data_IF_595324072338
#
_entry.id   IF_595324072338
#
_cell.length_a   1.000
_cell.length_b   1.000
_cell.length_c   1.000
_cell.angle_alpha   90.00
_cell.angle_beta   90.00
_cell.angle_gamma   90.00
#
_symmetry.space_group_name_H-M   'P 1'
#
loop_
_entity.id
_entity.type
_entity.pdbx_description
1 polymer ?
#
# COMPACT_ATOMS: atom_id res chain seq x y z
N UNK A 1 13.83 -24.10 21.00
CA UNK A 1 13.72 -22.94 20.61
C UNK A 1 13.25 -23.41 19.14
N UNK A 2 11.82 -23.14 19.18
CA UNK A 2 11.61 -23.78 17.32
C UNK A 2 12.12 -22.88 16.32
N UNK A 3 12.89 -23.83 15.80
CA UNK A 3 13.43 -23.46 13.83
C UNK A 3 12.53 -22.65 13.33
N UNK A 4 12.76 -21.65 13.08
CA UNK A 4 11.84 -20.65 12.28
C UNK A 4 11.64 -21.63 10.83
N UNK A 5 10.43 -21.26 10.53
CA UNK A 5 10.20 -21.73 9.50
C UNK A 5 10.66 -21.23 8.17
N UNK A 6 11.31 -21.96 7.08
CA UNK A 6 11.93 -21.33 5.58
C UNK A 6 11.34 -20.60 5.02
N UNK A 7 9.28 -20.35 5.37
CA UNK A 7 9.30 -19.14 4.35
C UNK A 7 9.33 -17.57 5.40
N UNK A 8 8.98 -17.67 6.79
CA UNK A 8 9.65 -16.78 7.65
C UNK A 8 11.09 -16.52 7.27
N UNK A 9 11.75 -17.43 7.38
CA UNK A 9 13.26 -16.73 7.14
C UNK A 9 13.39 -16.24 5.78
N UNK A 10 12.65 -16.92 4.57
CA UNK A 10 13.11 -16.55 3.45
C UNK A 10 12.46 -14.64 3.55
N UNK A 11 11.36 -14.77 3.46
CA UNK A 11 10.68 -13.32 4.08
C UNK A 11 11.46 -11.93 5.11
N UNK A 12 11.68 -12.81 5.78
CA UNK A 12 13.15 -11.77 6.77
C UNK A 12 14.34 -11.30 6.01
N UNK A 13 14.99 -12.50 4.91
CA UNK A 13 15.91 -12.15 4.56
C UNK A 13 15.78 -11.06 2.85
N UNK A 14 14.59 -11.48 2.47
CA UNK A 14 13.89 -10.58 1.45
C UNK A 14 13.88 -8.93 2.20
N UNK A 15 13.31 -8.55 3.45
CA UNK A 15 13.20 -7.36 3.88
C UNK A 15 14.72 -6.80 3.84
N UNK A 16 15.40 -7.56 4.45
CA UNK A 16 16.79 -6.99 4.78
C UNK A 16 17.31 -6.47 3.44
N UNK A 17 17.67 -7.46 2.91
CA UNK A 17 18.51 -7.23 1.21
C UNK A 17 17.79 -6.23 0.45
N UNK A 18 16.08 -5.84 0.45
CA UNK A 18 15.87 -4.87 0.11
C UNK A 18 15.77 -3.67 0.37
N UNK A 19 15.94 -3.51 2.04
CA UNK A 19 16.35 -2.46 2.85
C UNK A 19 17.52 -1.86 2.17
N UNK A 20 18.84 -2.73 2.11
CA UNK A 20 20.13 -2.71 2.23
C UNK A 20 20.24 -2.31 0.43
N UNK A 21 19.60 -2.61 -0.58
CA UNK A 21 19.11 -2.23 -1.86
C UNK A 21 18.40 -0.71 -2.16
N UNK A 22 17.73 -0.79 -1.50
CA UNK A 22 16.57 0.87 -1.39
C UNK A 22 17.96 1.80 -0.57
N UNK A 23 18.65 1.74 0.31
CA UNK A 23 19.26 2.93 0.53
C UNK A 23 20.86 3.26 -0.20
N UNK A 24 20.82 1.75 -1.47
CA UNK A 24 21.51 3.01 -2.43
C UNK A 24 21.20 3.53 -3.04
N UNK A 25 19.97 4.25 -3.35
CA UNK A 25 19.14 5.14 -4.32
C UNK A 25 18.04 5.77 -3.94
N UNK A 26 17.55 5.15 -2.41
CA UNK A 26 16.49 6.40 -1.96
C UNK A 26 16.67 6.22 0.00
N UNK A 27 17.10 7.19 0.55
CA UNK A 27 17.67 7.14 1.89
C UNK A 27 16.29 8.25 3.20
N UNK A 28 16.02 7.36 3.72
CA UNK A 28 15.20 7.89 4.71
C UNK A 28 14.24 7.46 4.98
N UNK A 29 13.68 6.18 3.96
CA UNK A 29 12.49 5.57 3.45
C UNK A 29 12.32 4.21 3.78
N UNK A 30 12.95 4.20 4.87
CA UNK A 30 13.09 2.72 5.27
C UNK A 30 11.63 2.33 5.95
N UNK A 31 11.31 2.66 6.72
CA UNK A 31 9.84 2.11 7.35
C UNK A 31 8.67 2.43 6.04
N UNK A 32 8.77 3.23 5.13
CA UNK A 32 8.16 3.15 3.63
C UNK A 32 8.07 2.16 2.77
N UNK A 33 9.42 1.65 2.95
CA UNK A 33 9.82 0.43 2.27
C UNK A 33 8.97 -0.60 3.04
N UNK A 34 9.52 -0.83 4.10
CA UNK A 34 8.39 -2.17 4.93
C UNK A 34 7.35 -2.09 4.96
N UNK A 35 6.75 -1.01 4.73
CA UNK A 35 5.18 -0.71 4.98
C UNK A 35 4.90 -1.02 3.22
N UNK A 36 5.81 -0.88 2.35
CA UNK A 36 5.70 -1.65 0.78
C UNK A 36 5.57 -3.27 0.63
N UNK A 37 6.24 -3.56 1.43
CA UNK A 37 6.68 -4.86 1.59
C UNK A 37 5.22 -5.70 2.03
N UNK A 38 4.91 -5.42 3.16
CA UNK A 38 4.05 -5.59 4.16
C UNK A 38 2.20 -5.57 3.20
N UNK A 39 2.38 -4.61 2.63
CA UNK A 39 1.06 -4.24 1.80
C UNK A 39 1.13 -5.30 0.43
N UNK A 40 2.29 -5.46 -0.53
CA UNK A 40 2.77 -6.34 -1.36
C UNK A 40 2.23 -7.74 -1.16
N UNK A 41 2.69 -8.22 -0.02
CA UNK A 41 2.53 -9.62 0.70
C UNK A 41 1.24 -9.78 1.16
N UNK A 42 0.32 -8.69 1.38
CA UNK A 42 -0.75 -9.38 2.23
C UNK A 42 -1.79 -8.47 0.86
N UNK A 43 -1.27 -8.48 -0.44
CA UNK A 43 -2.16 -8.40 -1.53
C UNK A 43 -3.30 -7.39 -2.17
N UNK A 44 -2.21 -6.05 -1.26
CA UNK A 44 -2.99 -4.79 -0.60
C UNK A 44 -2.25 -3.48 -2.16
N UNK A 45 -3.06 -2.32 -1.83
CA UNK A 45 -2.82 -1.16 -2.98
C UNK A 45 -2.29 -0.34 -1.78
N UNK A 46 -1.78 0.61 -1.91
CA UNK A 46 -1.14 1.82 -1.41
C UNK A 46 -1.33 3.22 -1.39
N UNK A 47 -1.64 3.71 -0.74
CA UNK A 47 -2.17 5.42 -0.94
C UNK A 47 -0.83 6.04 -0.60
N UNK A 48 0.10 6.65 -0.83
CA UNK A 48 1.03 7.52 -1.01
C UNK A 48 0.93 8.94 -0.51
N UNK A 49 1.16 9.54 0.91
CA UNK A 49 0.40 10.88 0.53
C UNK A 49 1.56 11.77 0.72
N UNK A 50 1.95 12.94 0.40
CA UNK A 50 3.51 14.00 0.39
C UNK A 50 3.85 14.58 -0.85
N UNK A 51 4.33 15.40 -0.03
CA UNK A 51 4.66 16.49 -0.93
C UNK A 51 5.11 16.68 -2.26
N UNK A 52 5.56 17.21 -3.53
CA UNK A 52 5.65 16.90 -4.45
C UNK A 52 7.68 16.89 -3.95
N UNK A 53 8.24 16.21 -5.12
CA UNK A 53 9.55 16.09 -4.94
C UNK A 53 10.45 14.72 -3.59
N UNK A 54 9.25 14.08 -3.12
CA UNK A 54 9.95 13.32 -1.91
C UNK A 54 10.69 12.00 -2.42
N UNK A 55 10.88 12.16 -3.55
CA UNK A 55 11.51 10.66 -4.55
C UNK A 55 10.30 9.45 -4.84
N UNK A 56 9.30 9.95 -4.70
CA UNK A 56 8.10 8.59 -4.55
C UNK A 56 8.20 7.61 -6.20
N UNK A 57 8.53 8.31 -6.90
CA UNK A 57 8.84 7.64 -8.48
C UNK A 57 10.02 7.40 -8.06
N UNK A 58 10.86 7.49 -7.85
CA UNK A 58 12.48 6.73 -7.77
C UNK A 58 11.62 5.49 -6.78
N UNK A 59 11.20 5.73 -5.49
CA UNK A 59 11.18 4.71 -4.16
C UNK A 59 10.32 3.73 -4.92
N UNK A 60 9.07 3.65 -5.87
CA UNK A 60 8.56 2.26 -6.14
C UNK A 60 9.14 1.87 -7.60
N UNK A 61 9.69 2.51 -8.35
CA UNK A 61 10.69 2.08 -9.70
C UNK A 61 11.99 1.05 -8.89
N UNK A 62 12.74 1.83 -8.14
CA UNK A 62 13.39 0.99 -7.36
C UNK A 62 12.88 -0.24 -6.36
N UNK A 63 11.94 -0.21 -5.69
CA UNK A 63 11.05 -1.42 -5.27
C UNK A 63 10.86 -2.38 -6.00
N UNK A 64 10.43 -2.37 -7.37
CA UNK A 64 10.10 -2.94 -8.19
C UNK A 64 10.94 -3.66 -9.01
N UNK A 65 12.16 -3.31 -9.40
CA UNK A 65 13.28 -3.32 -9.54
C UNK A 65 14.31 -4.44 -8.89
N UNK A 66 14.25 -4.78 -7.83
CA UNK A 66 14.75 -5.23 -6.30
C UNK A 66 13.52 -6.59 -6.51
N UNK A 67 12.56 -6.48 -6.87
CA UNK A 67 11.60 -7.32 -6.65
C UNK A 67 11.48 -8.03 -7.93
N UNK A 68 12.00 -7.57 -8.85
CA UNK A 68 12.33 -8.67 -9.74
C UNK A 68 10.45 -8.46 -10.40
N UNK A 69 9.52 -7.06 -10.36
CA UNK A 69 8.51 -7.21 -11.19
C UNK A 69 7.98 -6.12 -12.39
N UNK A 70 6.93 -6.20 -13.21
CA UNK A 70 6.76 -5.25 -14.08
C UNK A 70 6.44 -4.40 -13.31
N UNK A 71 7.18 -2.83 -13.43
CA UNK A 71 6.80 -1.35 -13.43
C UNK A 71 6.71 -0.99 -14.26
N UNK A 72 5.16 -0.37 -14.27
CA UNK A 72 4.35 1.06 -15.07
C UNK A 72 4.49 2.34 -14.09
N UNK A 73 4.27 3.47 -14.51
CA UNK A 73 3.87 4.78 -14.37
C UNK A 73 2.66 5.40 -15.49
N UNK A 74 1.17 6.08 -14.61
CA UNK A 74 0.63 6.70 -15.12
C UNK A 74 0.35 8.22 -14.79
N UNK A 75 0.58 9.44 -15.59
CA UNK A 75 0.56 10.74 -14.37
C UNK A 75 -0.97 10.70 -14.97
N UNK A 76 -1.92 11.13 -13.44
CA UNK A 76 -2.79 11.14 -13.84
C UNK A 76 -3.72 12.78 -13.99
N UNK A 77 -4.19 13.47 -14.39
CA UNK A 77 -4.39 14.98 -15.25
C UNK A 77 -5.82 14.50 -15.78
N UNK A 78 -6.32 16.31 -15.99
CA UNK A 78 -7.49 16.14 -16.15
C UNK A 78 -8.25 15.75 -16.97
N UNK A 79 -7.61 15.36 -18.45
CA UNK A 79 -7.63 15.08 -19.55
C UNK A 79 -7.85 13.77 -19.68
N UNK A 80 -7.56 12.97 -18.38
CA UNK A 80 -7.36 11.36 -18.81
C UNK A 80 -8.34 10.86 -18.90
N UNK A 81 -8.03 9.76 -20.08
CA UNK A 81 -9.52 9.08 -19.96
C UNK A 81 -9.31 7.64 -19.54
N UNK A 82 -10.42 6.77 -19.11
CA UNK A 82 -10.32 5.13 -18.53
C UNK A 82 -9.74 4.48 -19.67
N UNK A 83 -9.36 4.58 -21.09
CA UNK A 83 -9.20 4.01 -21.65
C UNK A 83 -7.53 4.24 -21.70
N UNK A 84 -7.27 5.55 -21.69
CA UNK A 84 -5.78 5.30 -21.26
C UNK A 84 -4.79 4.70 -19.98
N UNK A 85 -5.73 4.04 -19.00
CA UNK A 85 -5.34 3.42 -18.12
C UNK A 85 -5.72 2.09 -18.38
N UNK A 86 -6.70 1.66 -19.13
CA UNK A 86 -6.82 0.26 -19.11
C UNK A 86 -6.85 0.04 -20.82
N UNK A 87 -6.28 0.76 -21.42
CA UNK A 87 -6.62 0.45 -23.15
C UNK A 87 -7.54 0.19 -24.07
N UNK A 88 -7.69 0.12 -25.00
CA UNK A 88 -8.44 0.51 -26.23
C UNK A 88 -8.18 -0.66 -27.12
N UNK A 89 -9.67 -1.44 -27.89
CA UNK A 89 -9.68 -1.59 -29.18
C UNK A 89 -8.72 -0.91 -30.36
N UNK A 90 -7.79 -0.89 -31.08
CA UNK A 90 -7.58 0.15 -32.15
C UNK A 90 -7.60 -0.83 -33.47
N UNK A 91 -7.97 -0.24 -34.89
CA UNK A 91 -8.47 -0.78 -36.28
C UNK A 91 -7.02 -0.87 -36.43
N UNK A 92 -6.27 -2.01 -36.49
CA UNK A 92 -4.94 -2.67 -37.79
C UNK A 92 -5.15 -2.08 -39.12
N UNK A 93 -5.06 -0.85 -39.28
CA UNK A 93 -5.46 -0.67 -41.17
C UNK A 93 -3.94 -1.67 -42.18
N UNK A 94 -3.52 -1.88 -41.88
CA UNK A 94 -2.51 -3.40 -42.72
C UNK A 94 -3.43 -4.52 -42.98
N UNK A 95 -3.85 -5.64 -41.26
CA UNK A 95 -4.79 -6.40 -41.38
C UNK A 95 -6.25 -6.62 -41.53
N UNK A 96 -6.72 -5.23 -41.48
CA UNK A 96 -8.56 -4.87 -41.26
C UNK A 96 -9.01 -5.80 -39.88
N UNK A 97 -8.24 -5.92 -38.90
CA UNK A 97 -8.36 -6.59 -37.90
C UNK A 97 -8.30 -5.83 -36.66
N UNK A 98 -9.31 -5.97 -35.48
CA UNK A 98 -8.84 -5.04 -34.13
C UNK A 98 -8.15 -5.83 -33.01
N UNK A 99 -7.11 -4.78 -32.84
CA UNK A 99 -6.19 -5.35 -32.17
C UNK A 99 -5.89 -4.57 -30.93
N UNK A 100 -5.69 -5.37 -30.04
CA UNK A 100 -5.61 -4.94 -28.63
C UNK A 100 -4.14 -3.95 -28.29
N UNK A 101 -4.77 -3.07 -27.66
CA UNK A 101 -3.66 -1.85 -27.01
C UNK A 101 -3.66 -2.30 -25.86
N UNK A 102 -3.38 -2.64 -25.06
CA UNK A 102 -2.83 -2.69 -23.44
C UNK A 102 -2.39 -1.85 -23.14
N UNK A 103 -3.11 -0.96 -21.85
CA UNK A 103 -3.23 0.23 -21.19
C UNK A 103 -1.89 -0.38 -19.93
N UNK A 104 -1.40 0.48 -19.35
CA UNK A 104 -0.15 0.53 -18.45
C UNK A 104 -1.02 0.17 -17.22
N UNK A 105 -2.12 -0.52 -16.70
CA UNK A 105 -2.41 -1.21 -15.97
C UNK A 105 -2.14 -2.77 -15.82
N UNK A 106 -1.56 -3.17 -17.14
CA UNK A 106 -1.13 -4.08 -17.36
C UNK A 106 0.15 -4.75 -16.97
N UNK A 107 0.51 -4.05 -15.57
CA UNK A 107 1.76 -4.76 -15.19
C UNK A 107 1.68 -4.77 -13.73
N UNK A 108 2.47 -5.17 -12.79
CA UNK A 108 2.96 -5.92 -11.69
C UNK A 108 2.07 -4.88 -10.53
N UNK A 109 3.21 -3.40 -10.92
CA UNK A 109 3.42 -2.40 -10.10
C UNK A 109 3.04 -1.01 -10.81
N UNK A 110 1.63 -0.76 -10.59
CA UNK A 110 1.18 0.39 -10.86
C UNK A 110 1.63 2.03 -10.03
N UNK A 111 2.42 2.75 -10.75
CA UNK A 111 2.04 4.14 -10.17
C UNK A 111 1.29 4.97 -10.66
N UNK A 112 0.44 5.16 -9.85
CA UNK A 112 -1.06 5.77 -10.24
C UNK A 112 -0.30 7.53 -9.82
N UNK A 113 0.06 8.14 -10.22
CA UNK A 113 0.76 9.51 -9.89
C UNK A 113 -0.32 10.52 -10.09
N UNK A 114 -0.69 11.40 -8.95
CA UNK A 114 -1.62 12.10 -9.11
C UNK A 114 -2.91 12.01 -9.41
N UNK A 115 -3.77 10.75 -8.32
CA UNK A 115 -4.47 9.90 -8.86
C UNK A 115 -5.90 11.14 -8.99
N UNK A 116 -6.06 11.96 -7.98
CA UNK A 116 -6.83 13.18 -7.47
C UNK A 116 -6.93 14.19 -8.61
N UNK A 117 -5.75 14.15 -9.86
CA UNK A 117 -5.99 15.21 -10.49
C UNK A 117 -7.24 14.66 -11.80
N UNK A 118 -7.23 13.52 -11.68
CA UNK A 118 -8.12 12.57 -12.71
C UNK A 118 -10.11 12.73 -12.40
N UNK A 119 -10.55 12.99 -13.78
CA UNK A 119 -12.00 12.98 -13.35
C UNK A 119 -12.71 11.58 -12.52
N UNK A 120 -13.33 11.54 -11.99
CA UNK A 120 -14.13 10.49 -11.03
C UNK A 120 -14.47 9.27 -12.02
N UNK A 121 -14.53 9.67 -13.16
CA UNK A 121 -14.90 8.57 -14.11
C UNK A 121 -13.60 7.57 -14.29
N UNK A 122 -12.73 7.78 -14.93
CA UNK A 122 -10.70 7.48 -15.27
C UNK A 122 -10.76 7.10 -13.55
N UNK A 123 -10.94 7.85 -12.68
CA UNK A 123 -10.45 7.04 -11.12
C UNK A 123 -11.23 6.08 -10.74
N UNK A 124 -12.75 5.78 -11.20
CA UNK A 124 -12.85 4.61 -10.97
C UNK A 124 -13.19 3.75 -11.61
N UNK A 125 -12.61 3.74 -12.91
CA UNK A 125 -11.81 2.50 -13.93
C UNK A 125 -10.67 1.88 -13.30
N UNK A 126 -9.60 2.70 -12.48
CA UNK A 126 -8.53 1.93 -11.83
C UNK A 126 -9.36 1.15 -10.68
N UNK A 127 -9.84 2.61 -9.80
CA UNK A 127 -10.38 1.09 -8.46
C UNK A 127 -10.94 -0.15 -9.18
N UNK A 128 -11.83 -0.12 -9.53
CA UNK A 128 -12.33 -1.23 -10.33
C UNK A 128 -11.64 -2.66 -10.48
N UNK A 129 -10.17 -1.83 -12.01
CA UNK A 129 -9.28 -2.98 -11.93
C UNK A 129 -8.81 -3.32 -10.56
N UNK A 130 -8.63 -2.32 -9.71
CA UNK A 130 -7.95 -2.66 -8.37
C UNK A 130 -8.59 -3.67 -6.92
N UNK A 131 -9.87 -4.00 -7.62
CA UNK A 131 -11.02 -4.62 -6.28
C UNK A 131 -11.15 -5.75 -7.64
N UNK A 132 -11.20 -6.37 -8.92
CA UNK A 132 -11.81 -6.81 -9.38
C UNK A 132 -10.47 -7.73 -9.77
N UNK A 133 -9.31 -7.28 -10.04
CA UNK A 133 -7.91 -7.97 -10.31
C UNK A 133 -7.97 -8.19 -12.26
N UNK A 134 -8.98 -7.64 -12.86
CA UNK A 134 -9.31 -7.41 -14.41
C UNK A 134 -9.99 -6.70 -15.28
N UNK A 135 -10.03 -6.28 -15.98
CA UNK A 135 -10.39 -5.11 -16.73
C UNK A 135 -11.35 -5.39 -17.92
N UNK A 136 -12.47 -5.07 -18.09
CA UNK A 136 -13.16 -5.24 -19.52
C UNK A 136 -13.57 -4.32 -20.38
N UNK A 137 -12.61 -4.40 -21.89
CA UNK A 137 -12.77 -3.92 -23.17
C UNK A 137 -13.07 -4.38 -23.80
N UNK A 138 -14.26 -3.46 -24.39
CA UNK A 138 -15.14 -3.82 -25.72
C UNK A 138 -15.52 -5.32 -25.54
N UNK A 139 -16.15 -5.29 -24.17
CA UNK A 139 -16.72 -7.06 -23.96
C UNK A 139 -15.83 -7.84 -23.50
N UNK A 140 -14.80 -7.64 -23.76
CA UNK A 140 -14.15 -8.74 -23.47
C UNK A 140 -13.11 -8.60 -21.54
N UNK A 141 -13.28 -9.68 -21.38
CA UNK A 141 -12.54 -9.49 -19.89
C UNK A 141 -11.50 -10.03 -19.50
N UNK A 142 -10.53 -9.49 -19.28
CA UNK A 142 -8.84 -9.69 -19.32
C UNK A 142 -8.37 -9.59 -18.05
N UNK A 143 -7.89 -10.87 -17.55
CA UNK A 143 -6.74 -10.82 -16.24
C UNK A 143 -6.15 -9.63 -16.13
N UNK A 144 -5.66 -9.37 -14.93
CA UNK A 144 -4.54 -8.40 -14.59
C UNK A 144 -3.38 -9.35 -14.06
N UNK A 145 -1.65 -8.91 -14.50
CA UNK A 145 -0.82 -9.61 -14.02
C UNK A 145 -0.56 -9.86 -12.77
N UNK A 146 -0.28 -11.04 -11.70
CA UNK A 146 -0.01 -10.94 -10.61
C UNK A 146 1.54 -11.21 -10.04
N UNK A 147 2.13 -10.68 -9.35
CA UNK A 147 0.74 -10.03 -7.95
C UNK A 147 0.54 -8.43 -8.90
N UNK A 148 -0.68 -7.55 -8.38
CA UNK A 148 -0.71 -6.75 -9.12
C UNK A 148 -1.11 -5.75 -7.61
N UNK A 149 0.04 -4.58 -7.65
CA UNK A 149 -0.33 -3.64 -6.70
C UNK A 149 -0.23 -2.53 -7.72
N UNK A 150 -1.23 -1.66 -6.98
CA UNK A 150 -1.04 0.09 -7.15
C UNK A 150 -0.95 0.98 -6.09
N UNK A 151 0.21 1.63 -6.33
CA UNK A 151 0.88 2.80 -5.76
C UNK A 151 0.19 4.23 -5.97
N UNK A 152 -1.08 4.15 -5.08
CA UNK A 152 -1.87 5.61 -5.45
C UNK A 152 -0.43 6.80 -4.87
N UNK A 153 -0.67 8.16 -5.75
CA UNK A 153 -0.23 9.67 -5.42
C UNK A 153 -1.52 10.63 -4.83
N UNK A 154 -1.00 10.97 -3.75
CA UNK A 154 -2.12 12.41 -3.92
C UNK A 154 -1.56 13.34 -3.15
N UNK A 155 -1.34 14.76 -3.59
CA UNK A 155 -0.45 15.83 -3.12
C UNK A 155 -1.62 16.80 -2.25
N UNK A 156 -1.55 16.19 -1.07
CA UNK A 156 -2.57 16.75 0.19
C UNK A 156 -2.92 18.61 0.28
N UNK A 157 -1.74 19.60 -0.96
CA UNK A 157 -1.57 20.68 -0.41
C UNK A 157 -2.62 21.27 -1.95
N UNK A 158 -2.80 20.58 -2.81
CA UNK A 158 -2.95 21.27 -3.92
C UNK A 158 -4.54 20.97 -3.73
N UNK A 159 -5.27 22.16 -3.67
CA UNK A 159 -6.57 22.34 -3.58
C UNK A 159 -7.83 22.48 -4.90
N UNK A 160 -7.09 23.53 -5.66
CA UNK A 160 -7.52 23.92 -7.14
C UNK A 160 -7.16 22.63 -7.67
N UNK A 161 -8.23 22.37 -9.28
CA UNK A 161 -8.40 21.18 -9.77
C UNK A 161 -8.38 19.67 -9.72
N UNK A 162 -8.69 19.36 -8.12
CA UNK A 162 -8.70 18.09 -7.73
C UNK A 162 -10.06 17.29 -7.63
N UNK A 163 -10.22 15.94 -7.64
CA UNK A 163 -11.32 15.69 -7.74
C UNK A 163 -10.56 14.27 -6.17
N UNK A 164 -11.33 14.88 -5.33
CA UNK A 164 -11.20 13.96 -3.63
C UNK A 164 -11.84 12.71 -4.38
N UNK A 165 -11.24 11.60 -3.70
CA UNK A 165 -11.90 10.19 -3.42
C UNK A 165 -12.44 10.27 -2.50
N UNK A 166 -14.00 10.01 -3.27
CA UNK A 166 -14.78 9.53 -2.15
C UNK A 166 -14.28 8.24 -0.41
N UNK A 167 -14.50 8.42 0.85
CA UNK A 167 -14.56 7.72 1.36
C UNK A 167 -14.20 6.16 1.69
N UNK A 168 -15.61 5.27 0.48
CA UNK A 168 -15.85 4.53 0.01
C UNK A 168 -15.15 3.44 -1.15
N UNK A 169 -14.14 4.62 -1.53
CA UNK A 169 -13.17 4.37 -2.61
C UNK A 169 -11.52 4.46 -1.63
N UNK A 170 -11.30 5.41 -1.17
CA UNK A 170 -9.84 5.13 -0.35
C UNK A 170 -10.21 3.84 0.65
N UNK A 171 -11.06 2.95 1.03
CA UNK A 171 -11.27 1.84 1.87
C UNK A 171 -10.66 0.98 0.36
N UNK A 172 -10.70 0.90 -0.65
CA UNK A 172 -9.87 -0.21 -1.15
C UNK A 172 -8.50 -0.04 -0.95
N UNK A 173 -7.65 0.98 -0.69
CA UNK A 173 -6.40 1.36 -0.27
C UNK A 173 -5.99 0.49 0.94
N UNK A 174 -5.06 -0.28 0.99
CA UNK A 174 -4.59 -1.18 2.33
C UNK A 174 -4.25 -0.22 3.83
N UNK A 175 -3.21 0.36 2.96
CA UNK A 175 -2.36 1.42 3.56
C UNK A 175 -2.85 2.82 3.25
N UNK A 176 -2.60 3.79 3.34
CA UNK A 176 -2.29 4.98 3.54
C UNK A 176 -1.01 5.06 4.27
N UNK A 177 0.34 5.86 3.42
CA UNK A 177 1.48 6.17 3.87
C UNK A 177 1.90 7.60 3.62
N UNK A 178 2.19 8.18 5.00
CA UNK A 178 2.21 9.14 4.67
C UNK A 178 3.98 9.41 4.20
N UNK A 179 4.16 10.13 3.47
CA UNK A 179 5.55 10.91 3.22
C UNK A 179 5.85 12.08 3.23
N UNK A 180 6.87 12.34 4.47
CA UNK A 180 7.22 13.74 4.67
C UNK A 180 8.70 13.93 4.23
N UNK A 181 9.00 15.15 3.89
CA UNK A 181 10.47 16.00 4.08
C UNK A 181 11.60 14.90 4.80
N UNK A 182 12.40 14.37 4.30
CA UNK A 182 13.46 13.91 4.95
C UNK A 182 14.16 14.56 6.70
N UNK A 183 14.97 13.99 7.05
CA UNK A 183 15.74 14.55 8.06
C UNK A 183 16.64 14.80 7.75
N UNK A 184 17.45 16.18 8.20
CA UNK A 184 18.70 16.99 7.86
C UNK A 184 19.42 15.99 7.45
N UNK A 185 20.20 14.58 8.11
CA UNK A 185 21.00 13.93 7.79
C UNK A 185 20.55 12.63 6.63
N UNK A 186 19.64 12.77 6.42
CA UNK A 186 19.02 11.89 5.08
C UNK A 186 18.91 12.88 3.86
N UNK A 187 19.10 14.78 4.18
CA UNK A 187 18.95 15.21 2.64
C UNK A 187 20.50 15.04 2.41
N UNK A 188 21.07 15.31 3.65
CA UNK A 188 23.03 15.67 3.18
C UNK A 188 23.68 14.42 2.34
N UNK A 189 22.54 12.81 3.34
CA UNK A 189 23.08 11.51 2.27
C UNK A 189 23.09 11.77 0.89
N UNK A 190 21.71 11.86 0.53
CA UNK A 190 20.88 12.47 -0.48
C UNK A 190 21.54 12.96 -1.78
N UNK A 191 22.47 14.31 -1.37
CA UNK A 191 23.38 15.51 -2.03
C UNK A 191 24.21 13.89 -2.13
N UNK A 192 24.85 13.24 -1.32
CA UNK A 192 26.34 12.47 -1.44
C UNK A 192 25.72 11.68 -2.57
N UNK A 193 24.62 10.61 -2.54
CA UNK A 193 24.46 9.65 -3.38
C UNK A 193 24.05 10.62 -5.05
N UNK A 194 23.44 11.84 -5.19
CA UNK A 194 23.58 12.63 -6.70
C UNK A 194 24.89 12.75 -7.03
N UNK A 195 25.99 12.70 -6.14
CA UNK A 195 27.42 13.27 -7.06
C UNK A 195 27.95 11.83 -7.34
N UNK A 196 27.27 10.40 -7.49
CA UNK A 196 27.72 9.23 -7.74
C UNK A 196 27.11 8.90 -8.68
N UNK A 197 27.94 7.93 -9.90
CA UNK A 197 26.71 7.26 -10.58
C UNK A 197 25.85 6.22 -9.82
N UNK A 198 24.83 6.05 -10.73
CA UNK A 198 23.64 4.65 -9.90
C UNK A 198 23.98 3.74 -10.27
N UNK A 199 23.97 2.91 -9.01
CA UNK A 199 23.94 1.26 -9.31
C UNK A 199 23.11 0.96 -9.68
N UNK A 200 23.53 -0.46 -10.57
CA UNK A 200 22.98 -1.17 -11.07
C UNK A 200 22.18 -2.50 -10.45
N UNK A 201 21.47 -2.35 -10.07
CA UNK A 201 20.50 -3.54 -9.23
C UNK A 201 20.11 -4.37 -9.75
N UNK A 202 20.16 -5.65 -9.23
CA UNK A 202 19.90 -6.63 -9.42
C UNK A 202 18.62 -7.36 -8.93
N UNK A 203 17.65 -8.07 -9.92
CA UNK A 203 16.49 -8.40 -8.97
C UNK A 203 17.18 -9.37 -7.76
N UNK A 204 16.29 -9.76 -6.65
CA UNK A 204 16.63 -10.92 -5.27
C UNK A 204 14.99 -11.57 -5.11
N UNK A 205 13.88 -11.41 -5.89
CA UNK A 205 12.55 -11.70 -6.19
C UNK A 205 12.47 -12.09 -7.00
N UNK A 206 11.16 -12.97 -7.34
CA UNK A 206 10.25 -12.94 -8.68
C UNK A 206 8.72 -13.05 -8.60
N UNK A 207 7.73 -12.81 -9.41
CA UNK A 207 6.69 -12.88 -9.37
C UNK A 207 6.07 -13.62 -8.58
N UNK A 208 6.59 -15.02 -9.11
CA UNK A 208 6.73 -16.16 -8.57
C UNK A 208 6.42 -16.45 -7.14
N UNK A 209 7.93 -16.34 -6.63
CA UNK A 209 8.04 -15.98 -5.39
C UNK A 209 6.93 -15.09 -4.43
N UNK A 210 6.73 -13.87 -4.90
CA UNK A 210 5.87 -13.32 -4.07
C UNK A 210 4.45 -13.96 -3.98
N UNK A 211 3.98 -14.17 -5.02
CA UNK A 211 2.75 -15.04 -5.53
C UNK A 211 2.98 -16.49 -4.26
N UNK A 212 3.88 -16.99 -4.08
CA UNK A 212 3.86 -18.57 -3.19
C UNK A 212 3.70 -17.58 -1.89
N UNK A 213 4.63 -16.72 -1.74
CA UNK A 213 4.31 -16.08 -0.49
C UNK A 213 2.93 -15.55 0.14
N UNK A 214 2.40 -14.88 -0.74
CA UNK A 214 1.00 -14.21 -0.54
C UNK A 214 -0.09 -15.55 0.12
N UNK A 215 0.02 -16.36 -1.24
CA UNK A 215 -0.68 -18.18 -0.82
C UNK A 215 -0.47 -18.72 0.64
N UNK A 216 0.74 -18.16 1.45
CA UNK A 216 0.67 -18.88 2.29
C UNK A 216 0.79 -18.21 3.64
N UNK A 217 0.59 -16.56 3.38
CA UNK A 217 0.06 -15.47 4.21
C UNK A 217 -0.87 -16.20 5.78
N UNK A 218 -2.36 -16.68 4.85
CA UNK A 218 -3.12 -17.32 5.74
C UNK A 218 -2.76 -18.63 6.63
N UNK A 219 -1.70 -19.22 6.55
CA UNK A 219 -0.85 -20.07 7.51
C UNK A 219 -0.55 -19.42 8.27
N UNK A 220 -0.20 -18.17 8.63
CA UNK A 220 0.53 -17.28 9.80
C UNK A 220 -0.53 -17.49 10.60
N UNK A 221 -0.45 -17.96 11.68
CA UNK A 221 -1.08 -18.21 12.95
C UNK A 221 -1.49 -17.18 13.77
N UNK A 222 -2.49 -16.81 14.11
CA UNK A 222 -3.77 -15.61 14.56
C UNK A 222 -4.54 -16.23 15.82
N UNK A 223 -4.14 -15.65 17.26
CA UNK A 223 -4.76 -16.29 18.00
C UNK A 223 -6.35 -15.76 17.84
N UNK A 224 -7.40 -16.76 18.77
CA UNK A 224 -8.64 -16.06 18.57
C UNK A 224 -8.83 -14.48 19.05
N UNK A 225 -7.45 -14.97 20.50
CA UNK A 225 -7.13 -13.66 21.46
C UNK A 225 -7.09 -12.09 20.72
N UNK A 226 -6.21 -12.59 19.81
CA UNK A 226 -5.62 -11.48 18.84
C UNK A 226 -6.68 -11.09 17.95
N UNK A 227 -7.26 -11.60 17.57
CA UNK A 227 -8.78 -11.48 16.67
C UNK A 227 -9.72 -10.87 17.58
N UNK A 228 -9.60 -11.32 18.48
CA UNK A 228 -10.81 -10.37 19.46
C UNK A 228 -10.17 -8.89 19.76
N UNK A 229 -8.84 -8.56 19.77
CA UNK A 229 -8.01 -7.70 20.21
C UNK A 229 -8.06 -6.34 18.64
N UNK A 230 -8.35 -7.25 17.64
CA UNK A 230 -8.06 -6.44 16.26
C UNK A 230 -9.49 -5.99 16.62
N UNK A 231 -10.91 -6.54 16.50
CA UNK A 231 -12.36 -6.78 16.71
C UNK A 231 -12.49 -5.10 17.88
N UNK A 232 -11.96 -5.12 18.82
CA UNK A 232 -12.05 -4.33 20.10
C UNK A 232 -11.63 -3.22 19.53
N UNK A 233 -9.83 -3.38 18.72
CA UNK A 233 -9.77 -1.88 18.12
C UNK A 233 -11.14 -1.37 17.40
N UNK A 234 -11.73 -2.27 16.25
CA UNK A 234 -12.70 -1.41 15.20
C UNK A 234 -13.38 -1.08 16.08
N UNK A 235 -14.11 -1.62 17.47
CA UNK A 235 -15.15 -1.30 18.12
C UNK A 235 -15.23 -0.25 18.75
N UNK A 236 -13.74 0.07 19.47
CA UNK A 236 -13.31 1.31 20.45
C UNK A 236 -13.42 2.28 19.32
N UNK A 237 -12.85 2.33 18.26
CA UNK A 237 -12.95 3.45 17.01
C UNK A 237 -14.46 4.50 16.73
N UNK A 238 -15.07 3.17 17.05
CA UNK A 238 -16.82 3.51 16.32
C UNK A 238 -17.81 4.38 17.79
N UNK A 239 -17.10 3.70 18.83
CA UNK A 239 -17.52 4.45 19.81
C UNK A 239 -16.68 5.93 20.58
N UNK A 240 -15.58 6.35 19.77
CA UNK A 240 -14.77 7.28 19.99
C UNK A 240 -15.48 8.86 20.00
N UNK A 241 -15.41 9.79 21.00
CA UNK A 241 -16.41 10.82 20.94
C UNK A 241 -15.83 12.04 19.71
N UNK A 242 -14.15 11.84 19.14
CA UNK A 242 -14.33 12.85 18.26
C UNK A 242 -13.94 12.00 16.75
N UNK A 243 -14.81 10.34 16.84
CA UNK A 243 -15.06 10.07 15.49
C UNK A 243 -16.73 10.26 15.14
N UNK A 244 -16.67 10.57 14.06
CA UNK A 244 -18.06 10.70 12.95
C UNK A 244 -18.25 9.25 12.98
N UNK A 245 -16.94 8.51 11.69
CA UNK A 245 -17.33 6.94 11.45
C UNK A 245 -16.31 6.49 11.87
N UNK A 246 -16.15 5.22 12.54
CA UNK A 246 -15.48 3.96 13.17
C UNK A 246 -14.83 3.38 11.83
N UNK A 247 -13.70 2.60 12.23
CA UNK A 247 -13.92 1.34 11.07
C UNK A 247 -14.19 0.66 11.07
N UNK A 248 -14.35 -0.01 9.87
CA UNK A 248 -15.37 -1.12 8.93
C UNK A 248 -15.15 -2.32 9.39
N UNK A 249 -16.13 -3.59 9.19
CA UNK A 249 -15.82 -4.59 9.55
C UNK A 249 -14.71 -5.19 8.43
N UNK A 250 -14.40 -4.82 6.83
CA UNK A 250 -13.16 -4.47 6.12
C UNK A 250 -12.03 -4.16 6.39
N UNK A 251 -11.70 -2.99 7.50
CA UNK A 251 -10.46 -2.50 8.11
C UNK A 251 -10.10 -3.10 9.00
N UNK A 252 -10.97 -3.99 9.64
CA UNK A 252 -10.53 -5.13 10.72
C UNK A 252 -10.11 -6.59 10.43
N UNK A 253 -10.56 -6.94 8.71
CA UNK A 253 -10.05 -8.21 8.01
C UNK A 253 -8.63 -7.25 7.44
N UNK A 254 -8.66 -6.15 6.86
CA UNK A 254 -7.27 -5.63 6.36
C UNK A 254 -6.48 -5.61 7.92
N UNK A 255 -6.65 -4.89 9.28
CA UNK A 255 -5.59 -5.79 9.83
C UNK A 255 -5.05 -6.49 10.07
N UNK A 256 -5.90 -7.55 10.24
CA UNK A 256 -5.45 -9.33 10.18
C UNK A 256 -4.39 -9.28 8.97
N UNK A 257 -4.68 -9.18 7.93
CA UNK A 257 -3.99 -9.96 6.49
C UNK A 257 -2.63 -8.94 7.16
N UNK A 258 -2.53 -7.33 7.08
CA UNK A 258 -1.23 -7.13 7.52
C UNK A 258 -0.26 -6.94 8.42
N UNK A 259 -0.95 -7.65 9.55
CA UNK A 259 -0.57 -8.29 10.61
C UNK A 259 0.50 -9.28 10.46
N UNK A 260 -0.33 -10.04 9.54
CA UNK A 260 0.14 -11.34 9.60
C UNK A 260 1.35 -11.72 8.11
N UNK A 261 1.03 -10.55 7.17
CA UNK A 261 2.57 -9.99 6.60
C UNK A 261 3.37 -9.40 7.18
N UNK A 262 3.29 -8.39 8.40
CA UNK A 262 4.10 -7.66 9.57
C UNK A 262 5.17 -9.16 10.12
N UNK A 263 3.91 -9.80 10.23
CA UNK A 263 4.93 -10.70 11.72
C UNK A 263 5.81 -12.07 10.68
N UNK A 264 5.78 -12.33 9.31
CA UNK A 264 6.46 -12.75 8.20
C UNK A 264 7.48 -11.95 7.76
N UNK A 265 7.77 -10.37 7.86
CA UNK A 265 8.57 -9.36 7.74
C UNK A 265 9.45 -9.91 8.77
N UNK A 266 8.83 -10.12 10.05
CA UNK A 266 10.09 -10.11 11.47
C UNK A 266 10.65 -11.42 11.78
N UNK A 267 10.01 -12.21 10.57
CA UNK A 267 10.76 -13.49 10.80
C UNK A 267 9.90 -14.61 11.57
N UNK A 268 8.47 -14.44 11.99
CA UNK A 268 7.54 -14.61 12.68
C UNK A 268 6.40 -15.43 11.58
N UNK A 269 6.24 -16.60 12.64
CA UNK A 269 4.92 -17.40 11.57
C UNK A 269 3.59 -17.18 12.63
N UNK A 270 3.24 -16.13 13.48
CA UNK A 270 2.10 -15.69 14.54
C UNK A 270 2.23 -14.32 14.51
N UNK A 271 1.20 -14.18 14.79
CA UNK A 271 0.59 -12.30 14.91
C UNK A 271 1.21 -12.02 16.49
N UNK A 272 1.82 -11.03 16.69
CA UNK A 272 1.27 -10.02 18.43
C UNK A 272 0.71 -9.23 18.40
N UNK A 273 0.64 -8.57 19.34
CA UNK A 273 -0.02 -7.73 19.68
C UNK A 273 0.48 -5.66 19.13
N UNK A 274 2.04 -6.12 18.83
CA UNK A 274 3.06 -5.28 18.48
C UNK A 274 2.83 -4.94 16.89
N UNK A 275 2.73 -6.53 16.11
CA UNK A 275 2.10 -6.33 14.70
C UNK A 275 0.94 -5.59 14.34
N UNK A 276 0.14 -6.17 15.18
CA UNK A 276 -1.41 -5.50 15.14
C UNK A 276 -0.88 -3.85 15.22
N UNK A 277 -0.75 -3.14 16.17
CA UNK A 277 -0.07 -1.68 16.67
C UNK A 277 0.39 -0.86 15.72
N UNK A 278 1.72 -1.79 15.20
CA UNK A 278 2.32 -0.96 14.16
C UNK A 278 1.64 -0.49 12.77
N UNK A 279 0.81 -1.10 12.41
CA UNK A 279 -0.05 -1.09 11.56
C UNK A 279 -1.28 -0.15 11.32
N UNK A 280 -1.39 -0.04 12.74
CA UNK A 280 -2.95 0.22 13.21
C UNK A 280 -2.92 1.76 12.23
N UNK A 281 -1.80 2.63 12.27
CA UNK A 281 -1.85 4.02 11.56
C UNK A 281 -2.29 3.78 10.19
N UNK A 282 -1.16 3.18 9.19
CA UNK A 282 -1.46 2.96 8.26
C UNK A 282 -3.24 2.28 7.52
N UNK A 283 -3.11 1.66 8.13
CA UNK A 283 -4.69 0.69 7.99
C UNK A 283 -5.62 1.72 8.22
N UNK A 284 -5.88 2.08 9.34
CA UNK A 284 -6.76 2.96 9.97
C UNK A 284 -7.10 4.31 9.19
N UNK A 285 -5.71 5.36 8.88
CA UNK A 285 -6.06 6.73 8.97
C UNK A 285 -6.77 7.05 8.39
N UNK A 286 -6.65 6.33 7.01
CA UNK A 286 -7.67 6.81 5.75
C UNK A 286 -9.22 6.50 6.02
N UNK A 287 -9.46 5.37 7.03
CA UNK A 287 -11.06 5.08 7.29
C UNK A 287 -11.62 5.49 8.16
N UNK A 288 -11.15 5.92 9.33
CA UNK A 288 -11.67 7.34 10.21
C UNK A 288 -11.99 8.68 10.06
N UNK A 289 -13.10 8.83 10.44
CA UNK A 289 -13.71 10.43 10.03
C UNK A 289 -13.95 10.84 11.29
N UNK A 290 -13.45 12.19 11.31
CA UNK A 290 -13.01 12.58 12.04
C UNK A 290 -14.24 13.63 12.22
N UNK A 291 -14.80 14.51 13.77
CA UNK A 291 -15.74 15.33 13.99
C UNK A 291 -15.11 16.40 13.56
N UNK A 292 -16.22 17.44 12.97
CA UNK A 292 -15.51 18.96 12.43
C UNK A 292 -15.11 19.54 13.70
N UNK A 293 -15.70 19.51 14.85
CA UNK A 293 -15.10 19.86 16.21
C UNK A 293 -14.09 19.52 16.82
N UNK A 294 -13.94 17.99 16.83
CA UNK A 294 -12.35 17.75 17.27
C UNK A 294 -11.30 17.98 16.15
N UNK A 295 -11.65 18.18 15.20
CA UNK A 295 -10.72 18.95 14.41
C UNK A 295 -10.05 20.35 14.18
N UNK A 296 -11.55 21.38 14.72
CA UNK A 296 -11.77 22.83 15.03
C UNK A 296 -10.65 22.98 16.34
N UNK A 297 -10.29 21.72 17.45
CA UNK A 297 -9.79 21.62 18.63
C UNK A 297 -8.12 21.03 18.16
N UNK A 298 -7.96 20.88 17.26
CA UNK A 298 -6.52 20.45 16.84
C UNK A 298 -6.38 19.50 17.53
N UNK A 299 -7.38 18.30 17.57
CA UNK A 299 -7.04 16.73 17.58
C UNK A 299 -6.82 16.10 15.77
N UNK A 300 -5.81 15.00 15.84
CA UNK A 300 -5.18 14.98 14.87
C UNK A 300 -6.26 12.91 14.66
N UNK A 301 -6.17 12.76 13.47
CA UNK A 301 -6.71 11.20 13.02
C UNK A 301 -5.78 10.20 14.10
N UNK A 302 -4.43 10.47 14.23
CA UNK A 302 -3.05 9.85 14.43
C UNK A 302 -3.18 9.61 15.72
N UNK A 303 -3.51 10.64 16.59
CA UNK A 303 -3.89 10.94 17.83
C UNK A 303 -5.08 9.97 18.46
N UNK A 304 -6.41 10.42 17.40
CA UNK A 304 -7.33 9.54 17.77
C UNK A 304 -6.91 7.88 17.73
N UNK A 305 -6.19 7.42 16.88
CA UNK A 305 -5.73 6.20 16.53
C UNK A 305 -5.08 5.80 17.70
N UNK A 306 -3.87 6.75 18.47
CA UNK A 306 -3.22 5.97 19.52
C UNK A 306 -4.18 5.80 20.62
N UNK A 307 -5.03 6.70 21.07
CA UNK A 307 -5.74 6.49 21.85
C UNK A 307 -7.15 5.43 22.08
N UNK A 308 -7.38 5.07 20.91
CA UNK A 308 -8.21 4.28 20.23
C UNK A 308 -7.28 2.57 20.85
N UNK A 309 -5.91 2.63 20.00
CA UNK A 309 -5.22 1.27 20.80
C UNK A 309 -5.38 1.36 22.30
N UNK A 310 -4.94 2.76 22.84
CA UNK A 310 -4.16 2.65 24.55
C UNK A 310 -5.87 1.81 25.66
N UNK A 311 -6.42 2.51 24.55
CA UNK A 311 -8.00 1.93 25.47
C UNK A 311 -8.47 0.60 25.37
N UNK A 312 -7.71 -0.28 24.31
CA UNK A 312 -8.23 -1.44 24.54
C UNK A 312 -6.85 -2.41 24.89
N UNK A 313 -7.38 -3.16 25.85
CA UNK A 313 -6.30 -3.54 27.02
C UNK A 313 -6.14 -5.01 26.04
N UNK A 314 -4.43 -4.54 26.00
CA UNK A 314 -3.40 -6.22 25.32
C UNK A 314 -4.05 -7.15 26.89
N UNK A 315 -4.46 -8.14 26.24
CA UNK A 315 -4.64 -9.24 27.37
C UNK A 315 -3.20 -10.01 27.57
N UNK A 316 -2.72 -9.68 28.85
CA UNK A 316 -1.30 -10.14 28.94
C UNK A 316 -1.46 -11.62 29.01
N UNK A 317 -0.35 -12.25 27.95
CA UNK A 317 -0.47 -13.87 28.34
C UNK A 317 -0.72 -14.18 29.68
N UNK A 318 -1.84 -14.99 30.06
CA UNK A 318 -2.14 -15.97 31.18
C UNK A 318 -0.90 -17.06 30.63
N UNK A 319 0.30 -16.66 30.96
CA UNK A 319 1.54 -18.00 31.48
C UNK A 319 0.47 -18.75 31.55
N UNK A 320 0.49 -20.56 30.74
CA UNK A 320 0.35 -21.34 30.89
C UNK A 320 1.08 -22.32 30.35
#
# INVERSE_FOLDING_TARGET
MPTASPIAVRVNELRSRTQELMQQIVVGLDDVTDQLLVALLAGGHVLLEGVPGTAKTTLCRTFATILGIRFERIQFTPDLLPSDVTGIQVLDRNTSNFVLRKGPVFCQLLLADELNRAPARTQSSLLEAMQERQVTIDGTTLPLPEPFMVLATQNPIEQEGVYRLPEAQLDRFLFRIKVGYPQRDHEVAMLNLHSRPTPKLAAISSSDEIMGIQAQLDTVYCSEELKRYIIDIARESRQHSDLLLGASPRAAINLMKAARAHALLNGREFVTHDDVQSICHPVLGHRLIMRPEAEMDGRTIDGVIQQVIQRVPVLADLKR
#
